data_IF_209392424507
#
_entry.id   IF_209392424507
#
_cell.length_a   1.000
_cell.length_b   1.000
_cell.length_c   1.000
_cell.angle_alpha   90.00
_cell.angle_beta   90.00
_cell.angle_gamma   90.00
#
_symmetry.space_group_name_H-M   'P 1'
#
loop_
_entity.id
_entity.type
_entity.pdbx_description
1 polymer ?
#
# COMPACT_ATOMS: atom_id res chain seq x y z
N UNK A 1 -9.85 -10.08 -1.81
CA UNK A 1 -10.52 -8.96 -1.27
C UNK A 1 -9.69 -8.03 -1.09
N UNK A 2 -9.80 -6.96 -1.37
CA UNK A 2 -8.51 -5.76 -1.49
C UNK A 2 -8.53 -4.69 -0.14
N UNK A 3 -9.23 -4.60 0.48
CA UNK A 3 -9.51 -4.20 1.83
C UNK A 3 -8.58 -4.78 2.92
N UNK A 4 -7.69 -3.63 3.39
CA UNK A 4 -6.55 -4.26 4.08
C UNK A 4 -6.82 -4.94 5.39
N UNK A 5 -8.21 -4.70 6.22
CA UNK A 5 -8.40 -5.76 7.53
C UNK A 5 -8.72 -7.31 6.81
N UNK A 6 -9.77 -7.30 5.27
CA UNK A 6 -9.89 -8.35 5.44
C UNK A 6 -8.95 -9.29 4.66
N UNK A 7 -7.77 -8.35 3.90
CA UNK A 7 -6.65 -9.52 3.84
C UNK A 7 -6.02 -9.74 4.43
N UNK A 8 -5.63 -9.27 5.87
CA UNK A 8 -4.76 -9.56 6.61
C UNK A 8 -5.74 -10.42 7.25
N UNK A 9 -6.79 -10.92 7.67
CA UNK A 9 -7.88 -12.00 7.69
C UNK A 9 -7.35 -13.23 6.98
N UNK A 10 -7.36 -12.90 5.68
CA UNK A 10 -7.40 -13.94 4.99
C UNK A 10 -6.40 -14.34 4.88
N UNK A 11 -5.36 -13.94 4.66
CA UNK A 11 -3.80 -14.92 5.44
C UNK A 11 -3.60 -14.87 6.56
N UNK A 12 -4.32 -15.10 7.14
CA UNK A 12 -3.93 -15.63 8.86
C UNK A 12 -2.91 -14.82 9.68
N UNK A 13 -3.03 -13.52 9.73
CA UNK A 13 -2.33 -12.26 10.17
C UNK A 13 -3.04 -11.70 10.86
N UNK A 14 -4.77 -11.60 10.79
CA UNK A 14 -5.27 -11.12 11.60
C UNK A 14 -6.30 -11.80 12.14
N UNK A 15 -6.95 -11.59 13.38
CA UNK A 15 -8.04 -12.02 14.01
C UNK A 15 -9.28 -11.26 14.42
N UNK A 16 -10.29 -11.01 13.70
CA UNK A 16 -11.24 -9.90 14.44
C UNK A 16 -11.80 -10.40 15.65
N UNK A 17 -11.53 -9.42 16.79
CA UNK A 17 -12.26 -9.36 17.77
C UNK A 17 -13.60 -9.66 17.99
N UNK A 18 -14.19 -10.00 19.15
CA UNK A 18 -16.15 -9.55 19.30
C UNK A 18 -16.13 -8.10 19.43
N UNK A 19 -15.39 -7.07 19.80
CA UNK A 19 -15.40 -5.74 20.05
C UNK A 19 -15.79 -5.49 18.54
N UNK A 20 -15.05 -6.12 17.42
CA UNK A 20 -14.81 -5.72 16.10
C UNK A 20 -13.39 -5.05 15.66
N UNK A 21 -12.64 -5.06 16.61
CA UNK A 21 -11.15 -4.98 16.64
C UNK A 21 -10.32 -5.81 15.87
N UNK A 22 -9.29 -5.53 14.99
CA UNK A 22 -8.40 -6.72 14.59
C UNK A 22 -6.93 -6.74 15.49
N UNK A 23 -7.19 -7.97 15.65
CA UNK A 23 -5.86 -8.75 16.72
C UNK A 23 -4.80 -8.96 15.59
N UNK A 24 -3.79 -8.67 15.54
CA UNK A 24 -2.37 -8.91 14.51
C UNK A 24 -1.76 -10.12 15.29
N UNK A 25 -2.04 -11.57 14.38
CA UNK A 25 -0.87 -12.35 14.61
C UNK A 25 0.51 -11.61 14.73
N UNK A 26 0.93 -11.02 14.17
CA UNK A 26 2.45 -10.96 14.44
C UNK A 26 2.18 -8.95 14.75
N UNK A 27 2.21 -9.17 16.65
CA UNK A 27 1.97 -7.44 16.59
C UNK A 27 2.81 -6.59 16.50
N UNK A 28 4.74 -6.91 16.21
CA UNK A 28 4.83 -5.29 15.50
C UNK A 28 5.02 -5.83 13.90
N UNK A 29 4.01 -5.96 13.17
CA UNK A 29 3.99 -6.37 11.77
C UNK A 29 3.85 -4.76 10.90
N UNK A 30 5.08 -3.93 10.47
CA UNK A 30 5.33 -2.76 10.40
C UNK A 30 3.85 -2.19 9.09
N UNK A 31 4.30 -3.27 7.88
CA UNK A 31 2.93 -2.88 7.13
C UNK A 31 1.46 -2.95 7.67
N UNK A 32 1.04 -3.98 8.42
CA UNK A 32 -0.19 -4.31 8.70
C UNK A 32 -0.40 -3.07 10.04
N UNK A 33 0.59 -2.71 11.00
CA UNK A 33 0.10 -1.80 11.95
C UNK A 33 0.28 -0.30 11.04
N UNK A 34 1.07 0.34 10.28
CA UNK A 34 0.52 1.10 9.74
C UNK A 34 -0.19 1.21 8.44
N UNK A 35 -0.27 0.06 7.80
CA UNK A 35 -1.82 0.32 7.13
C UNK A 35 -3.13 0.36 7.45
N UNK A 36 -3.37 -0.06 8.40
CA UNK A 36 -4.48 -0.16 9.28
C UNK A 36 -4.89 1.23 9.64
N UNK A 37 -4.14 1.99 10.11
CA UNK A 37 -3.99 3.35 10.79
C UNK A 37 -4.55 4.64 9.08
N UNK A 38 -4.18 4.10 7.92
CA UNK A 38 -4.50 4.42 6.85
C UNK A 38 -5.45 4.47 6.50
N UNK A 39 -5.69 2.98 5.92
CA UNK A 39 -7.70 2.48 6.25
C UNK A 39 -8.01 3.27 7.04
N UNK A 40 -8.21 3.17 8.14
CA UNK A 40 -9.24 3.72 8.57
C UNK A 40 -9.13 5.15 8.62
N UNK A 41 -8.22 6.00 8.80
CA UNK A 41 -8.19 6.98 7.96
C UNK A 41 -9.14 7.51 6.63
N UNK A 42 -8.60 6.72 5.87
CA UNK A 42 -9.41 6.19 4.07
C UNK A 42 -11.19 6.13 4.53
N UNK A 43 -11.23 5.22 5.08
CA UNK A 43 -12.65 4.73 5.62
C UNK A 43 -13.75 5.92 6.29
N UNK A 44 -13.00 6.27 7.10
CA UNK A 44 -13.56 7.41 7.74
C UNK A 44 -13.88 8.42 6.70
N UNK A 45 -12.78 9.25 6.03
CA UNK A 45 -13.25 9.86 4.58
C UNK A 45 -14.25 9.84 4.46
N UNK A 46 -14.14 8.30 3.63
CA UNK A 46 -15.19 8.36 2.64
C UNK A 46 -16.50 8.07 3.32
N UNK A 47 -16.85 7.57 4.32
CA UNK A 47 -18.13 7.37 5.08
C UNK A 47 -18.63 8.67 5.50
N UNK A 48 -18.04 9.86 6.26
CA UNK A 48 -18.10 11.21 6.37
C UNK A 48 -18.92 11.56 4.70
N UNK A 49 -18.17 11.69 3.58
CA UNK A 49 -18.10 11.73 2.33
C UNK A 49 -19.95 11.59 2.10
N UNK A 50 -19.79 9.84 2.14
CA UNK A 50 -21.18 9.40 1.43
C UNK A 50 -22.44 9.89 2.17
N UNK A 51 -22.25 10.37 3.84
CA UNK A 51 -23.09 10.19 4.47
C UNK A 51 -23.78 11.62 4.28
N UNK A 52 -22.68 12.39 4.26
CA UNK A 52 -23.59 13.96 3.82
C UNK A 52 -24.11 14.54 2.53
N UNK A 53 -23.64 13.44 1.47
CA UNK A 53 -24.38 13.17 -0.03
C UNK A 53 -25.45 12.46 -0.02
N UNK A 54 -25.68 11.44 0.72
CA UNK A 54 -27.08 10.85 0.85
C UNK A 54 -27.23 10.51 2.34
N UNK A 55 -27.61 11.60 2.64
CA UNK A 55 -29.29 11.67 4.09
C UNK A 55 -29.38 9.99 4.67
N UNK A 56 -29.84 9.30 3.44
CA UNK A 56 -30.46 7.96 3.75
C UNK A 56 -29.91 7.01 2.67
N UNK A 57 -30.36 5.43 2.64
CA UNK A 57 -29.69 4.57 2.12
C UNK A 57 -30.73 4.35 1.31
N UNK A 58 -31.61 4.51 0.62
CA UNK A 58 -32.73 4.76 -0.33
C UNK A 58 -32.48 6.09 -1.52
N UNK A 59 -31.39 6.67 -0.90
CA UNK A 59 -30.57 8.13 -1.81
C UNK A 59 -29.80 7.48 -2.53
N UNK A 60 -28.99 6.17 -2.09
CA UNK A 60 -28.20 5.46 -2.34
C UNK A 60 -28.44 4.42 -3.89
N UNK A 61 -29.57 4.07 -3.28
CA UNK A 61 -30.42 2.82 -4.10
C UNK A 61 -30.89 3.31 -5.53
N UNK A 62 -31.57 4.44 -5.25
CA UNK A 62 -32.01 5.55 -6.39
C UNK A 62 -31.03 5.99 -7.04
N UNK A 63 -29.74 6.18 -6.94
CA UNK A 63 -29.09 7.02 -7.82
C UNK A 63 -28.52 5.89 -9.04
N UNK A 64 -29.24 6.21 -9.90
CA UNK A 64 -29.06 5.68 -11.21
C UNK A 64 -27.87 5.90 -11.83
N UNK A 65 -27.17 6.75 -11.82
CA UNK A 65 -26.04 7.20 -12.08
C UNK A 65 -24.78 5.74 -11.69
N UNK A 66 -24.74 6.09 -10.01
CA UNK A 66 -24.06 5.60 -8.73
C UNK A 66 -24.16 4.20 -9.42
N UNK A 67 -25.72 3.57 -9.86
CA UNK A 67 -25.81 1.79 -9.54
C UNK A 67 -25.09 1.45 -11.31
N UNK A 68 -25.09 2.01 -12.32
CA UNK A 68 -25.04 2.25 -13.37
C UNK A 68 -23.64 1.94 -13.34
N UNK A 69 -22.73 2.93 -13.16
CA UNK A 69 -21.26 3.06 -12.68
C UNK A 69 -20.78 1.77 -12.48
N UNK A 70 -21.40 1.48 -10.57
CA UNK A 70 -21.08 -0.02 -10.16
C UNK A 70 -21.18 -1.14 -11.51
N UNK A 71 -22.61 -1.37 -12.14
CA UNK A 71 -22.55 -1.79 -13.02
C UNK A 71 -21.84 -2.19 -13.77
N UNK A 72 -21.27 -0.83 -14.70
CA UNK A 72 -20.39 -1.09 -15.53
C UNK A 72 -18.78 -1.55 -15.06
N UNK A 73 -18.49 -1.23 -13.87
CA UNK A 73 -17.18 -1.82 -13.11
C UNK A 73 -17.53 -3.25 -12.99
N UNK A 74 -18.54 -3.91 -12.92
CA UNK A 74 -18.81 -5.29 -12.28
C UNK A 74 -18.84 -5.87 -13.75
N UNK A 75 -19.08 -5.62 -14.91
CA UNK A 75 -19.53 -6.47 -15.67
C UNK A 75 -19.02 -5.78 -17.34
N UNK A 76 -18.19 -4.97 -16.77
CA UNK A 76 -17.50 -4.63 -18.52
C UNK A 76 -15.91 -4.15 -18.12
N UNK A 77 -15.49 -3.70 -16.74
CA UNK A 77 -14.35 -3.17 -16.13
C UNK A 77 -13.35 -4.78 -15.75
N UNK A 78 -14.64 -5.77 -15.18
CA UNK A 78 -13.83 -6.85 -14.36
C UNK A 78 -14.94 -8.11 -14.99
N UNK A 79 -15.21 -8.08 -16.51
CA UNK A 79 -16.38 -8.34 -16.82
C UNK A 79 -15.64 -10.88 -16.71
N UNK A 80 -14.79 -10.76 -16.42
CA UNK A 80 -14.08 -11.82 -16.12
C UNK A 80 -14.35 -12.68 -15.05
N UNK A 81 -15.23 -12.01 -14.16
CA UNK A 81 -15.18 -12.06 -12.72
C UNK A 81 -16.72 -11.52 -12.36
N UNK A 82 -17.58 -11.06 -12.94
CA UNK A 82 -18.68 -10.56 -12.75
C UNK A 82 -19.77 -11.53 -12.07
N UNK A 83 -19.67 -12.51 -12.14
CA UNK A 83 -20.55 -13.61 -11.44
C UNK A 83 -20.43 -13.76 -9.83
N UNK A 84 -18.89 -13.66 -9.55
CA UNK A 84 -18.28 -14.30 -8.50
C UNK A 84 -19.31 -13.57 -7.04
N UNK A 85 -19.55 -14.24 -6.21
CA UNK A 85 -20.44 -13.73 -4.70
C UNK A 85 -19.97 -12.94 -4.09
N UNK A 86 -18.40 -12.47 -4.06
CA UNK A 86 -17.83 -11.13 -2.85
C UNK A 86 -18.08 -10.04 -3.74
N UNK A 87 -18.86 -9.42 -5.07
CA UNK A 87 -18.61 -8.07 -5.50
C UNK A 87 -19.79 -7.47 -4.53
N UNK A 88 -19.68 -6.46 -3.66
CA UNK A 88 -20.54 -5.41 -2.96
C UNK A 88 -21.55 -5.28 -3.26
N UNK A 89 -22.94 -4.99 -2.92
CA UNK A 89 -24.45 -4.33 -3.23
C UNK A 89 -24.02 -2.91 -2.98
N UNK A 90 -24.18 -2.08 -3.74
CA UNK A 90 -24.05 -0.50 -3.48
C UNK A 90 -25.72 -0.15 -2.76
N UNK A 91 -26.14 -0.81 -1.85
CA UNK A 91 -27.40 -0.91 -1.63
C UNK A 91 -27.26 0.16 0.23
N UNK A 92 -26.08 0.42 0.91
CA UNK A 92 -26.13 1.20 2.35
C UNK A 92 -24.86 2.42 2.05
N UNK A 93 -24.74 2.94 2.96
CA UNK A 93 -23.79 3.56 3.49
C UNK A 93 -22.23 2.92 3.92
N UNK A 94 -22.43 1.88 4.75
CA UNK A 94 -21.09 1.23 5.03
C UNK A 94 -20.98 0.29 3.57
N UNK A 95 -21.66 -0.58 2.74
CA UNK A 95 -21.22 -0.91 1.43
C UNK A 95 -20.73 0.43 0.34
N UNK A 96 -20.99 1.16 0.19
CA UNK A 96 -20.37 2.53 -0.90
C UNK A 96 -19.35 3.07 -0.37
N UNK A 97 -18.69 3.16 1.42
CA UNK A 97 -17.84 4.05 1.87
C UNK A 97 -16.79 2.81 1.80
N UNK A 98 -17.48 1.52 1.99
CA UNK A 98 -15.79 0.46 1.93
C UNK A 98 -15.96 0.14 0.21
N UNK A 99 -16.71 -0.40 -0.43
CA UNK A 99 -16.46 0.50 -1.94
C UNK A 99 -15.30 1.21 -2.24
N UNK A 100 -15.44 2.32 -2.00
CA UNK A 100 -15.27 4.00 -1.76
C UNK A 100 -13.48 3.73 -1.08
N UNK A 101 -13.67 3.25 -0.33
CA UNK A 101 -11.96 2.99 0.70
C UNK A 101 -11.47 2.11 0.15
N UNK A 102 -11.89 1.35 -0.28
CA UNK A 102 -11.20 -0.14 -1.18
C UNK A 102 -10.52 0.49 -2.22
N UNK A 103 -11.44 1.40 -3.01
CA UNK A 103 -10.57 2.02 -4.42
C UNK A 103 -9.55 3.10 -4.01
N UNK A 104 -9.90 3.86 -3.03
CA UNK A 104 -8.65 4.95 -2.62
C UNK A 104 -7.34 3.72 -1.69
N UNK A 105 -7.72 3.18 -1.13
CA UNK A 105 -6.86 1.99 -0.95
C UNK A 105 -5.71 1.51 -1.50
N UNK A 106 -6.14 0.81 -2.44
CA UNK A 106 -5.64 0.31 -3.68
C UNK A 106 -4.47 0.69 -4.38
N UNK A 107 -5.22 2.35 -4.76
CA UNK A 107 -4.57 3.31 -5.37
C UNK A 107 -3.68 4.23 -5.05
N UNK A 108 -3.60 4.33 -3.74
CA UNK A 108 -2.96 5.34 -2.98
C UNK A 108 -1.58 4.22 -2.30
N UNK A 109 -2.44 3.78 -0.60
CA UNK A 109 -1.29 3.34 0.25
C UNK A 109 -0.62 2.03 -0.42
N UNK A 110 -1.74 0.98 -0.56
CA UNK A 110 -1.43 -0.01 -1.52
C UNK A 110 -0.43 -0.51 -2.45
N UNK A 111 -0.52 0.95 -3.51
CA UNK A 111 0.32 0.77 -4.52
C UNK A 111 1.64 1.72 -3.96
N UNK A 112 1.80 2.42 -2.77
CA UNK A 112 3.13 2.93 -2.06
C UNK A 112 3.26 2.17 -1.48
N UNK A 113 3.15 1.49 -0.78
CA UNK A 113 3.75 0.11 0.27
C UNK A 113 4.63 -0.95 -1.13
N UNK A 114 3.64 -0.77 -2.20
CA UNK A 114 4.73 -2.12 -3.01
C UNK A 114 5.21 -1.30 -4.11
N UNK A 115 5.27 -0.11 -3.94
CA UNK A 115 6.05 0.22 -5.32
C UNK A 115 7.52 1.64 -5.33
N UNK A 116 7.59 1.94 -4.16
CA UNK A 116 8.46 2.91 -3.45
C UNK A 116 9.87 2.25 -2.99
N UNK A 117 9.38 1.34 -2.43
CA UNK A 117 10.44 0.37 -1.62
C UNK A 117 11.57 -0.50 -2.61
N UNK A 118 11.07 -0.50 -3.75
CA UNK A 118 11.93 -0.85 -4.91
C UNK A 118 13.04 -0.98 -5.23
N UNK A 119 13.47 0.35 -4.95
CA UNK A 119 15.01 0.50 -5.44
C UNK A 119 15.75 0.68 -3.99
N UNK A 120 15.20 0.96 -2.99
CA UNK A 120 15.95 0.86 -1.84
C UNK A 120 16.01 -0.52 -1.32
N UNK A 121 14.84 -1.70 -1.83
CA UNK A 121 15.38 -3.51 -0.95
C UNK A 121 15.61 -4.01 -2.48
N UNK A 122 15.59 -3.48 -3.45
CA UNK A 122 16.23 -4.81 -4.79
C UNK A 122 17.32 -3.91 -5.24
N UNK A 123 17.55 -2.53 -5.14
CA UNK A 123 19.49 -2.09 -5.50
C UNK A 123 20.80 -2.90 -5.59
N UNK A 124 20.32 -3.72 -4.32
CA UNK A 124 20.97 -4.56 -3.67
C UNK A 124 20.90 -6.16 -4.78
N UNK A 125 20.86 -6.37 -5.91
CA UNK A 125 20.56 -7.18 -6.73
C UNK A 125 20.58 -8.25 -6.08
N UNK A 126 21.37 -8.80 -5.39
CA UNK A 126 21.75 -10.29 -4.74
C UNK A 126 20.57 -10.21 -3.66
N UNK A 127 19.96 -9.33 -2.86
CA UNK A 127 18.87 -9.23 -1.69
C UNK A 127 17.35 -9.27 -2.93
N UNK A 128 17.33 -9.08 -3.91
CA UNK A 128 16.32 -9.20 -4.86
C UNK A 128 16.27 -9.56 -6.18
N UNK A 129 16.99 -10.65 -6.83
CA UNK A 129 17.28 -10.97 -7.78
C UNK A 129 15.88 -11.62 -9.13
N UNK A 130 16.09 -10.58 -10.02
CA UNK A 130 14.98 -10.89 -10.86
C UNK A 130 14.96 -12.05 -11.79
N UNK A 131 16.03 -12.55 -12.18
CA UNK A 131 15.93 -14.10 -12.37
C UNK A 131 17.35 -14.77 -11.87
N UNK A 132 17.18 -16.28 -12.43
CA UNK A 132 18.05 -16.98 -11.92
C UNK A 132 18.33 -17.52 -13.70
N UNK A 133 20.05 -18.00 -13.57
CA UNK A 133 20.33 -18.62 -14.79
C UNK A 133 20.91 -19.77 -14.70
N UNK A 134 20.85 -20.54 -13.56
CA UNK A 134 21.75 -21.83 -13.23
C UNK A 134 20.46 -22.27 -12.55
N UNK A 135 20.34 -24.09 -12.79
CA UNK A 135 19.60 -24.73 -11.31
C UNK A 135 20.35 -24.42 -10.32
N UNK A 136 19.86 -24.96 -9.22
CA UNK A 136 20.34 -25.00 -7.80
C UNK A 136 21.75 -26.15 -8.01
N UNK A 137 23.29 -26.24 -7.53
CA UNK A 137 23.53 -27.42 -7.38
C UNK A 137 23.25 -28.47 -6.61
N UNK A 138 22.92 -29.43 -7.51
CA UNK A 138 22.19 -30.84 -6.58
C UNK A 138 23.76 -31.28 -5.82
N UNK A 139 23.35 -32.24 -4.91
CA UNK A 139 24.60 -33.14 -3.69
C UNK A 139 24.58 -34.37 -5.33
N UNK A 140 24.45 -34.67 -6.31
CA UNK A 140 24.47 -35.98 -7.36
C UNK A 140 25.48 -35.26 -8.01
N UNK A 141 25.42 -33.63 -8.41
CA UNK A 141 25.93 -33.32 -9.29
C UNK A 141 27.64 -33.01 -8.36
N UNK A 142 28.72 -33.85 -8.10
CA UNK A 142 30.03 -33.41 -7.62
C UNK A 142 30.65 -32.56 -8.05
N UNK A 143 30.58 -32.38 -9.43
CA UNK A 143 31.14 -30.85 -9.92
C UNK A 143 30.40 -29.36 -9.27
N UNK A 144 29.21 -29.22 -9.47
CA UNK A 144 28.53 -27.79 -9.39
C UNK A 144 28.64 -27.75 -8.26
N UNK A 145 28.59 -29.15 -6.90
CA UNK A 145 28.43 -28.91 -5.65
C UNK A 145 29.95 -28.31 -5.41
N UNK A 146 30.61 -28.83 -5.44
CA UNK A 146 32.20 -28.76 -5.40
C UNK A 146 32.81 -27.29 -5.42
N UNK A 147 31.72 -26.30 -7.00
CA UNK A 147 32.56 -25.52 -7.28
C UNK A 147 31.24 -24.29 -6.50
N UNK A 148 30.29 -24.68 -5.80
CA UNK A 148 29.48 -23.97 -4.57
C UNK A 148 30.35 -24.19 -3.57
N UNK A 149 30.54 -25.10 -2.96
CA UNK A 149 31.73 -25.28 -1.72
C UNK A 149 33.36 -24.56 -1.88
N UNK A 150 33.69 -24.73 -3.09
CA UNK A 150 35.11 -23.96 -3.32
C UNK A 150 35.08 -22.13 -3.45
N UNK A 151 33.58 -22.05 -4.11
CA UNK A 151 33.70 -20.31 -3.98
C UNK A 151 31.88 -20.41 -4.40
N UNK A 152 31.50 -20.40 -3.16
CA UNK A 152 29.78 -19.77 -2.92
C UNK A 152 29.24 -18.63 -4.03
N UNK A 153 30.14 -17.77 -3.43
CA UNK A 153 29.90 -16.07 -4.04
C UNK A 153 29.95 -16.07 -5.80
N UNK A 154 30.76 -16.88 -5.92
CA UNK A 154 31.08 -17.28 -7.66
C UNK A 154 29.71 -17.36 -8.21
N UNK A 155 29.54 -18.93 -7.89
CA UNK A 155 28.35 -19.65 -8.20
C UNK A 155 27.08 -18.42 -7.56
N UNK A 156 26.23 -17.93 -6.85
CA UNK A 156 25.56 -17.15 -6.85
C UNK A 156 25.83 -16.10 -8.01
N UNK A 157 26.29 -15.10 -7.93
CA UNK A 157 26.48 -14.38 -8.77
C UNK A 157 26.56 -14.92 -10.35
N UNK A 158 26.63 -15.97 -10.78
CA UNK A 158 26.73 -16.78 -12.14
C UNK A 158 25.12 -17.09 -11.83
N UNK A 159 24.69 -17.35 -10.68
CA UNK A 159 22.89 -18.08 -11.15
C UNK A 159 22.34 -16.69 -11.05
N UNK A 160 22.78 -15.59 -10.20
CA UNK A 160 21.40 -14.53 -10.62
C UNK A 160 22.30 -13.28 -11.80
N UNK A 161 21.27 -12.41 -11.68
CA UNK A 161 21.59 -11.40 -13.21
C UNK A 161 22.49 -11.44 -13.70
N UNK A 162 23.05 -11.44 -14.86
CA UNK A 162 24.06 -10.54 -15.47
C UNK A 162 24.22 -9.58 -15.06
N UNK A 163 25.59 -8.43 -15.02
CA UNK A 163 25.90 -7.49 -14.82
C UNK A 163 25.09 -6.46 -15.94
N UNK A 164 25.01 -6.54 -16.88
CA UNK A 164 23.94 -5.94 -17.84
C UNK A 164 22.62 -6.09 -17.77
N UNK A 165 21.93 -7.29 -17.83
CA UNK A 165 20.53 -7.68 -16.73
C UNK A 165 20.37 -6.57 -15.66
N UNK A 166 21.34 -6.73 -14.67
CA UNK A 166 21.45 -6.10 -13.72
C UNK A 166 21.26 -4.30 -13.82
N UNK A 167 22.27 -4.12 -14.30
CA UNK A 167 22.12 -2.90 -14.79
C UNK A 167 20.52 -2.29 -15.40
N UNK A 168 20.01 -3.23 -16.01
CA UNK A 168 18.60 -2.42 -16.72
C UNK A 168 17.86 -2.56 -15.63
N UNK A 169 17.89 -3.82 -14.99
CA UNK A 169 16.66 -3.64 -13.96
C UNK A 169 17.19 -2.48 -13.14
N UNK A 170 18.42 -2.43 -12.22
CA UNK A 170 18.36 -0.66 -11.56
C UNK A 170 17.98 0.56 -12.33
N UNK A 171 18.10 0.85 -13.71
CA UNK A 171 17.80 1.74 -13.94
C UNK A 171 16.53 1.97 -14.15
N UNK A 172 15.53 0.66 -14.48
CA UNK A 172 13.89 0.56 -13.39
C UNK A 172 13.74 1.06 -12.13
N UNK A 173 14.01 0.22 -11.40
CA UNK A 173 13.80 0.50 -10.10
C UNK A 173 14.23 1.98 -9.64
N UNK A 174 14.98 2.08 -9.98
CA UNK A 174 15.21 3.87 -9.76
C UNK A 174 14.32 4.68 -10.24
N UNK A 175 13.88 4.37 -11.28
CA UNK A 175 12.85 5.32 -12.00
C UNK A 175 11.44 5.38 -11.75
N UNK A 176 11.11 3.73 -11.25
CA UNK A 176 9.48 3.55 -10.78
C UNK A 176 9.63 3.78 -9.67
N UNK A 177 11.17 3.93 -8.71
CA UNK A 177 10.71 4.27 -7.06
C UNK A 177 10.79 6.29 -6.35
N UNK A 178 11.09 7.03 -7.87
CA UNK A 178 10.96 8.32 -7.73
C UNK A 178 9.49 9.10 -7.82
N UNK A 179 9.58 10.01 -6.77
CA UNK A 179 8.16 10.78 -6.70
C UNK A 179 8.59 11.89 -7.64
N UNK A 180 7.44 12.19 -8.33
CA UNK A 180 7.26 13.16 -9.23
C UNK A 180 7.31 14.85 -8.36
N UNK A 181 8.11 15.65 -9.27
CA UNK A 181 8.05 17.06 -8.20
C UNK A 181 6.98 17.69 -8.14
N UNK A 182 5.99 17.88 -8.67
CA UNK A 182 4.30 17.99 -9.06
C UNK A 182 3.26 17.03 -8.29
N UNK A 183 4.11 15.76 -7.97
CA UNK A 183 3.27 14.68 -7.06
C UNK A 183 2.00 15.13 -6.23
N UNK A 184 1.05 14.46 -6.10
CA UNK A 184 -0.38 15.09 -5.12
C UNK A 184 -0.23 13.94 -4.14
N UNK A 185 -0.37 14.52 -2.77
CA UNK A 185 -0.11 13.13 -1.47
C UNK A 185 -1.10 13.15 -0.90
N UNK A 186 -1.74 12.16 -0.16
CA UNK A 186 -2.77 11.95 0.74
C UNK A 186 -2.94 12.65 1.65
N UNK A 187 -4.30 13.62 1.53
CA UNK A 187 -4.53 14.83 2.60
C UNK A 187 -3.65 16.15 2.40
N UNK A 188 -3.64 16.03 1.15
CA UNK A 188 -2.73 17.71 0.97
C UNK A 188 -3.74 18.40 0.05
N UNK A 189 -3.82 17.88 -1.35
CA UNK A 189 -4.98 18.87 -1.93
C UNK A 189 -6.13 18.25 -1.77
N UNK A 190 -6.59 19.68 -1.40
CA UNK A 190 -8.10 20.09 -1.55
C UNK A 190 -8.52 20.84 -2.71
N UNK A 191 -10.32 20.02 -3.13
CA UNK A 191 -10.69 19.81 -4.65
C UNK A 191 -11.64 21.27 -4.09
N UNK A 192 -11.40 22.09 -5.15
CA UNK A 192 -12.72 23.45 -5.24
C UNK A 192 -13.60 23.19 -4.77
N UNK A 193 -14.72 21.62 -4.93
CA UNK A 193 -15.83 21.69 -4.60
C UNK A 193 -15.51 21.51 -2.99
N UNK A 194 -15.28 20.43 -2.62
CA UNK A 194 -14.84 20.59 -1.62
C UNK A 194 -14.77 22.09 -0.66
N UNK A 195 -13.91 22.63 -0.99
CA UNK A 195 -14.23 24.20 0.01
C UNK A 195 -15.63 24.78 -0.19
N UNK A 196 -16.24 24.35 -1.93
CA UNK A 196 -17.37 25.66 -1.06
C UNK A 196 -18.40 24.81 -0.66
N UNK A 197 -18.20 23.51 0.07
CA UNK A 197 -19.06 22.72 0.96
C UNK A 197 -18.67 23.14 2.31
N UNK A 198 -19.66 23.61 3.21
CA UNK A 198 -18.77 23.51 4.07
C UNK A 198 -18.63 22.13 5.00
N UNK A 199 -19.39 21.84 5.25
CA UNK A 199 -19.38 20.32 5.93
C UNK A 199 -17.89 19.52 5.51
N UNK A 200 -18.19 19.13 4.29
CA UNK A 200 -17.17 18.21 3.39
C UNK A 200 -15.62 18.85 3.78
N UNK A 201 -15.85 20.50 3.44
CA UNK A 201 -14.13 21.09 3.79
C UNK A 201 -13.78 20.51 5.28
N UNK A 202 -14.82 20.92 6.16
CA UNK A 202 -14.30 20.39 7.54
C UNK A 202 -13.66 18.43 7.51
N UNK A 203 -14.99 17.69 7.04
CA UNK A 203 -14.46 16.65 6.69
C UNK A 203 -12.88 16.35 6.33
N UNK A 204 -12.73 17.02 5.08
CA UNK A 204 -11.52 16.68 4.65
C UNK A 204 -10.26 17.68 5.63
N UNK A 205 -10.23 18.72 6.46
CA UNK A 205 -9.05 18.64 7.31
C UNK A 205 -8.93 17.70 8.53
N UNK A 206 -10.52 17.32 9.14
CA UNK A 206 -10.30 16.13 9.70
C UNK A 206 -9.44 15.05 9.11
N UNK A 207 -9.66 14.87 8.16
CA UNK A 207 -8.80 13.93 7.15
C UNK A 207 -6.81 14.37 7.19
N UNK A 208 -7.07 15.58 7.01
CA UNK A 208 -5.83 16.08 6.82
C UNK A 208 -5.18 15.95 8.24
N UNK A 209 -5.86 16.47 9.45
CA UNK A 209 -5.15 16.33 10.90
C UNK A 209 -4.83 14.80 10.89
N UNK A 210 -5.63 13.68 10.79
CA UNK A 210 -5.59 12.01 10.94
C UNK A 210 -4.15 11.57 10.23
N UNK A 211 -4.06 12.24 9.01
CA UNK A 211 -2.61 11.81 8.10
C UNK A 211 -1.49 12.44 8.73
N UNK A 212 -1.62 13.49 9.97
CA UNK A 212 -0.45 13.97 10.30
C UNK A 212 -0.41 13.40 11.79
N UNK A 213 -1.66 12.96 12.47
CA UNK A 213 -1.61 11.49 13.40
C UNK A 213 -0.47 10.50 13.13
N UNK A 214 -1.10 10.12 11.99
CA UNK A 214 0.00 8.80 11.06
C UNK A 214 0.84 9.03 11.82
N UNK A 215 1.93 10.00 10.99
CA UNK A 215 3.14 10.87 10.69
C UNK A 215 3.77 10.17 11.88
N UNK A 216 2.74 11.13 13.35
CA UNK A 216 3.45 11.16 14.23
C UNK A 216 3.80 9.73 15.32
N UNK A 217 2.43 8.66 14.60
CA UNK A 217 2.50 7.66 15.38
C UNK A 217 3.55 6.42 15.14
N UNK A 218 3.81 6.79 13.59
CA UNK A 218 4.58 5.86 12.37
C UNK A 218 6.50 6.67 12.87
N UNK A 219 6.36 7.53 13.29
CA UNK A 219 7.94 8.29 13.49
C UNK A 219 8.39 7.35 15.21
N UNK A 220 7.49 7.62 16.28
CA UNK A 220 7.32 7.35 16.94
C UNK A 220 7.56 5.43 17.28
N UNK A 221 6.78 4.44 16.68
CA UNK A 221 7.39 2.90 16.27
C UNK A 221 8.12 3.11 15.33
N UNK A 222 9.03 3.79 14.89
CA UNK A 222 9.99 3.46 14.05
C UNK A 222 11.27 3.87 15.19
N UNK A 223 11.05 4.73 16.12
CA UNK A 223 12.34 4.95 17.26
C UNK A 223 11.95 4.34 18.29
N UNK A 224 10.89 3.36 18.56
CA UNK A 224 10.63 2.32 19.63
C UNK A 224 11.69 1.38 19.43
N UNK A 225 12.50 0.88 20.73
CA UNK A 225 14.08 -0.03 21.05
C UNK A 225 13.04 -1.19 20.72
N UNK A 226 11.48 -1.06 21.54
CA UNK A 226 11.21 -2.60 21.66
C UNK A 226 10.37 -3.16 20.40
N UNK A 227 10.40 -2.49 19.17
CA UNK A 227 9.99 -3.03 18.31
C UNK A 227 10.93 -3.27 17.02
N UNK A 228 11.22 -4.32 17.58
CA UNK A 228 12.37 -4.95 16.48
C UNK A 228 12.16 -5.18 15.04
N UNK A 229 11.05 -5.31 14.93
CA UNK A 229 10.76 -5.53 13.46
C UNK A 229 10.95 -4.02 12.40
N UNK A 230 11.31 -2.77 13.33
CA UNK A 230 11.20 -1.47 12.58
C UNK A 230 12.66 -0.63 13.10
N UNK A 231 13.20 -1.65 14.33
CA UNK A 231 13.95 -1.02 14.63
C UNK A 231 15.44 -1.78 15.53
N UNK A 232 16.62 -1.60 15.02
CA UNK A 232 17.48 -2.19 15.36
C UNK A 232 19.13 -2.34 14.52
N UNK A 233 19.56 -2.97 14.77
CA UNK A 233 20.90 -3.16 13.60
C UNK A 233 20.79 -3.54 12.55
N UNK A 234 20.77 -3.05 11.37
CA UNK A 234 20.71 -3.84 10.45
C UNK A 234 18.98 -3.88 9.56
N UNK A 235 18.69 -3.28 10.45
CA UNK A 235 16.79 -2.69 10.31
C UNK A 235 16.50 -1.34 9.35
N UNK A 236 15.89 -0.85 8.22
CA UNK A 236 15.67 0.11 7.95
C UNK A 236 14.35 0.72 8.69
N UNK A 237 14.64 1.94 9.61
CA UNK A 237 12.69 2.19 9.58
C UNK A 237 11.47 1.84 8.53
N UNK A 238 10.50 1.57 8.82
CA UNK A 238 9.84 1.21 7.89
C UNK A 238 9.02 2.58 7.70
N UNK A 239 8.96 3.07 6.27
CA UNK A 239 7.88 4.88 6.23
C UNK A 239 7.41 4.15 4.88
N UNK A 240 7.43 3.28 4.49
CA UNK A 240 6.38 3.34 3.07
C UNK A 240 5.37 3.69 3.43
N UNK A 241 4.58 3.82 4.45
CA UNK A 241 3.04 3.76 4.71
C UNK A 241 3.10 5.35 5.33
N UNK A 242 4.64 6.07 5.79
CA UNK A 242 4.23 7.34 6.18
C UNK A 242 3.31 8.28 5.20
N UNK A 243 2.62 9.14 5.67
CA UNK A 243 2.09 10.23 5.04
C UNK A 243 3.17 10.99 4.62
N UNK A 244 3.15 11.84 3.81
CA UNK A 244 4.12 13.41 3.62
C UNK A 244 3.18 14.30 4.45
N UNK A 245 3.89 15.01 5.29
CA UNK A 245 4.12 16.59 6.45
C UNK A 245 3.39 17.28 5.34
N UNK A 246 3.53 17.28 4.19
CA UNK A 246 3.53 18.46 3.33
C UNK A 246 4.54 18.96 3.19
N UNK A 247 5.86 19.14 3.21
CA UNK A 247 7.11 19.45 3.47
C UNK A 247 7.63 19.50 2.01
N UNK A 248 7.09 19.96 0.59
CA UNK A 248 7.98 19.72 -0.66
C UNK A 248 9.43 19.46 -0.62
N UNK A 249 10.20 20.10 0.78
CA UNK A 249 12.29 19.00 0.86
C UNK A 249 11.91 17.92 1.70
N UNK A 250 11.29 17.49 2.52
CA UNK A 250 11.00 16.45 3.00
C UNK A 250 11.24 15.14 1.83
N UNK A 251 10.46 15.68 1.02
CA UNK A 251 9.76 14.68 -0.34
C UNK A 251 11.08 14.39 -1.03
N UNK A 252 12.02 14.88 -1.16
CA UNK A 252 13.13 14.84 -2.08
C UNK A 252 14.13 13.89 -1.71
N UNK A 253 14.18 13.36 -0.92
CA UNK A 253 15.34 13.21 0.21
C UNK A 253 14.81 11.53 0.36
N UNK A 254 14.00 11.08 0.51
CA UNK A 254 13.96 9.49 1.31
C UNK A 254 12.99 9.01 0.11
N UNK A 255 13.52 8.23 -0.60
CA UNK A 255 12.93 7.30 -1.91
C UNK A 255 11.68 6.25 -1.56
N UNK A 256 11.39 6.40 -0.41
CA UNK A 256 11.01 5.19 0.08
C UNK A 256 8.96 6.00 1.07
N UNK A 257 9.04 7.37 1.61
CA UNK A 257 8.03 7.65 2.10
C UNK A 257 6.80 8.73 1.30
N UNK A 258 5.84 8.85 1.75
CA UNK A 258 4.93 9.71 0.92
C UNK A 258 4.08 8.74 0.45
N UNK A 259 2.56 9.14 0.33
CA UNK A 259 1.51 8.29 -0.02
C UNK A 259 0.98 9.42 -1.36
N UNK A 260 0.95 8.92 -2.42
CA UNK A 260 0.17 9.22 -3.54
C UNK A 260 -1.21 9.11 -3.40
N UNK A 261 -1.91 10.28 -4.09
CA UNK A 261 -3.07 9.84 -3.88
C UNK A 261 -3.70 8.88 -4.87
N UNK A 262 -2.67 8.25 -6.20
CA UNK A 262 -2.71 7.41 -7.21
C UNK A 262 -1.64 6.40 -8.03
N UNK A 263 -2.31 6.01 -8.43
CA UNK A 263 -0.84 4.94 -9.46
C UNK A 263 -0.21 6.29 -10.43
N UNK A 264 0.63 6.87 -9.45
CA UNK A 264 1.08 7.90 -10.49
C UNK A 264 2.70 7.41 -11.07
N UNK A 265 3.45 6.83 -10.03
CA UNK A 265 4.81 6.19 -10.20
C UNK A 265 5.03 4.85 -9.24
#
# INVERSE_FOLDING_TARGET
>A
MEALPEDLIRRGMAVRRDDGELELTIEDYPYANDGLLVWDAIKHWALTYVEHYYPCTADIVDDEELQAWWMEVRTKGHADKQDEPWWPELDDHENLAQALATIMWVTSAHHAAVNFGQCPMAGYIPNRPTLTRRNMPTEMGADDMRAFVEAPEKVLLDTFPSQYQAAIVLAILDLLSSHSSDEEYMGTHEEPSWKQDGAIRQAFQEFKERTREIVEQVDKWNSDPDRKNRHGAGMVPYVLLRPSDGDPTDEKMVMEMGIPNSISI
#
